data_IF_971171500179
#
_entry.id   IF_971171500179
#
_cell.length_a   1.000
_cell.length_b   1.000
_cell.length_c   1.000
_cell.angle_alpha   90.00
_cell.angle_beta   90.00
_cell.angle_gamma   90.00
#
_symmetry.space_group_name_H-M   'P 1'
#
loop_
_entity.id
_entity.type
_entity.pdbx_description
1 polymer ?
#
# COMPACT_ATOMS: atom_id res chain seq x y z
N UNK A 1 -0.43 -11.70 -20.79
CA UNK A 1 -0.06 -11.75 -19.27
C UNK A 1 -1.48 -13.09 -18.74
N UNK A 2 -1.20 -13.71 -18.32
CA UNK A 2 -2.00 -14.80 -17.85
C UNK A 2 -2.25 -14.74 -16.47
N UNK A 3 -3.76 -14.54 -16.20
CA UNK A 3 -4.46 -14.36 -14.58
C UNK A 3 -3.75 -15.78 -14.22
N UNK A 4 -3.13 -15.21 -13.07
CA UNK A 4 -2.56 -16.21 -11.81
C UNK A 4 -3.75 -16.39 -11.74
N UNK A 5 -4.11 -18.15 -11.25
CA UNK A 5 -5.39 -18.38 -10.44
C UNK A 5 -5.28 -18.12 -9.63
N UNK A 6 -3.81 -18.36 -8.70
CA UNK A 6 -4.18 -17.84 -7.36
C UNK A 6 -4.42 -16.23 -6.80
N UNK A 7 -4.91 -15.27 -7.50
CA UNK A 7 -5.29 -14.32 -7.50
C UNK A 7 -6.84 -14.12 -7.26
N UNK A 8 -7.25 -15.44 -8.59
CA UNK A 8 -8.51 -15.56 -8.47
C UNK A 8 -10.03 -15.95 -7.46
N UNK A 9 -9.41 -16.72 -6.05
CA UNK A 9 -9.38 -17.74 -5.05
C UNK A 9 -10.56 -16.73 -4.02
N UNK A 10 -9.51 -15.90 -3.77
CA UNK A 10 -10.14 -14.62 -2.93
C UNK A 10 -11.29 -14.18 -3.10
N UNK A 11 -11.23 -13.54 -4.61
CA UNK A 11 -12.84 -13.03 -5.38
C UNK A 11 -13.70 -14.16 -5.48
N UNK A 12 -13.70 -15.16 -5.39
CA UNK A 12 -15.11 -16.60 -5.22
C UNK A 12 -14.91 -16.29 -4.01
N UNK A 13 -14.19 -16.85 -3.34
CA UNK A 13 -14.98 -16.70 -1.72
C UNK A 13 -15.43 -15.32 -1.43
N UNK A 14 -15.24 -14.46 -1.63
CA UNK A 14 -15.45 -13.05 -1.21
C UNK A 14 -17.28 -12.97 -1.87
N UNK A 15 -16.86 -13.25 -3.02
CA UNK A 15 -18.57 -13.71 -3.80
C UNK A 15 -19.20 -14.65 -3.47
N UNK A 16 -19.14 -15.92 -2.86
CA UNK A 16 -19.67 -16.69 -1.75
C UNK A 16 -20.19 -16.70 -0.31
N UNK A 17 -19.06 -15.42 -0.29
CA UNK A 17 -19.59 -15.00 1.40
C UNK A 17 -21.08 -13.75 1.36
N UNK A 18 -20.73 -12.81 0.35
CA UNK A 18 -21.79 -11.85 0.08
C UNK A 18 -23.27 -12.95 -0.78
N UNK A 19 -23.06 -13.61 -1.48
CA UNK A 19 -24.32 -14.76 -1.27
C UNK A 19 -24.98 -15.04 -0.38
N UNK A 20 -24.10 -15.70 0.59
CA UNK A 20 -24.52 -16.61 1.83
C UNK A 20 -25.30 -14.94 2.52
N UNK A 21 -24.48 -14.23 2.55
CA UNK A 21 -25.20 -12.78 3.73
C UNK A 21 -26.42 -12.61 2.90
N UNK A 22 -26.17 -12.08 1.35
CA UNK A 22 -27.85 -12.57 0.99
C UNK A 22 -28.95 -13.16 1.52
N UNK A 23 -28.45 -14.56 1.30
CA UNK A 23 -29.26 -15.38 1.74
C UNK A 23 -30.16 -15.38 3.23
N UNK A 24 -28.97 -15.32 3.81
CA UNK A 24 -29.21 -14.86 5.58
C UNK A 24 -30.31 -13.58 5.97
N UNK A 25 -29.93 -12.72 4.69
CA UNK A 25 -31.18 -11.81 4.94
C UNK A 25 -32.48 -11.78 4.85
N UNK A 26 -32.50 -12.74 3.55
CA UNK A 26 -33.77 -12.81 3.01
C UNK A 26 -34.73 -14.10 3.89
N UNK A 27 -34.08 -14.68 4.82
CA UNK A 27 -34.23 -15.54 5.92
C UNK A 27 -34.72 -15.08 7.28
N UNK A 28 -33.98 -13.99 7.63
CA UNK A 28 -34.23 -13.00 8.49
C UNK A 28 -35.38 -11.93 8.28
N UNK A 29 -35.46 -11.45 7.13
CA UNK A 29 -36.77 -11.00 6.30
C UNK A 29 -38.70 -12.04 6.33
N UNK A 30 -38.20 -13.37 6.41
CA UNK A 30 -39.11 -14.32 6.02
C UNK A 30 -38.97 -14.43 7.66
N UNK A 31 -38.04 -14.55 8.69
CA UNK A 31 -38.40 -14.95 10.06
C UNK A 31 -39.20 -13.54 10.77
N UNK A 32 -39.66 -12.74 10.15
CA UNK A 32 -40.24 -11.37 10.72
C UNK A 32 -38.93 -10.81 11.73
N UNK A 33 -38.10 -10.44 11.12
CA UNK A 33 -36.84 -9.98 11.82
C UNK A 33 -36.47 -10.32 12.88
N UNK A 34 -37.19 -10.95 13.78
CA UNK A 34 -36.63 -11.66 15.38
C UNK A 34 -35.52 -11.60 15.94
N UNK A 35 -33.90 -12.34 14.59
CA UNK A 35 -33.34 -12.41 15.33
C UNK A 35 -31.89 -11.90 15.03
N UNK A 36 -31.51 -11.01 16.24
CA UNK A 36 -30.44 -9.99 16.14
C UNK A 36 -28.98 -10.82 15.40
N UNK A 37 -28.78 -12.08 15.59
CA UNK A 37 -27.55 -12.58 14.82
C UNK A 37 -27.84 -13.11 13.56
N UNK A 38 -28.91 -13.13 13.03
CA UNK A 38 -29.18 -13.26 11.77
C UNK A 38 -29.26 -11.48 10.70
N UNK A 39 -29.42 -10.88 11.41
CA UNK A 39 -29.44 -9.06 11.25
C UNK A 39 -27.41 -8.96 11.08
N UNK A 40 -26.74 -9.26 11.89
CA UNK A 40 -25.31 -9.13 12.34
C UNK A 40 -24.26 -10.07 11.22
N UNK A 41 -25.17 -11.37 11.01
CA UNK A 41 -24.83 -12.12 9.76
C UNK A 41 -24.70 -11.71 8.39
N UNK A 42 -25.78 -10.58 8.21
CA UNK A 42 -25.91 -9.61 6.80
C UNK A 42 -25.01 -8.48 7.28
N UNK A 43 -24.94 -7.67 8.00
CA UNK A 43 -24.54 -6.71 8.41
C UNK A 43 -23.17 -6.67 8.41
N UNK A 44 -22.21 -7.49 8.98
CA UNK A 44 -21.35 -7.50 8.60
C UNK A 44 -20.00 -8.11 7.51
N UNK A 45 -20.39 -8.73 6.81
CA UNK A 45 -20.31 -8.56 5.02
C UNK A 45 -20.26 -7.40 4.68
N UNK A 46 -21.77 -6.62 4.40
CA UNK A 46 -22.09 -5.66 3.88
C UNK A 46 -21.12 -4.56 4.25
N UNK A 47 -21.42 -4.45 5.80
CA UNK A 47 -20.68 -2.88 6.00
C UNK A 47 -19.01 -3.27 5.80
N UNK A 48 -18.39 -4.66 5.58
CA UNK A 48 -16.77 -4.35 5.09
C UNK A 48 -16.93 -4.16 3.60
N UNK A 49 -17.76 -4.46 3.11
CA UNK A 49 -17.40 -4.30 1.99
C UNK A 49 -17.75 -2.83 1.09
N UNK A 50 -19.09 -2.01 1.47
CA UNK A 50 -18.97 -0.76 1.52
C UNK A 50 -17.95 0.01 2.22
N UNK A 51 -17.38 -0.33 3.09
CA UNK A 51 -16.53 0.07 3.70
C UNK A 51 -14.89 0.24 2.79
N UNK A 52 -15.08 -0.85 1.66
CA UNK A 52 -13.49 -1.01 1.16
C UNK A 52 -14.20 -0.32 -0.24
N UNK A 53 -15.10 -0.32 -0.91
CA UNK A 53 -15.90 0.41 -1.82
C UNK A 53 -15.68 2.34 -1.46
N UNK A 54 -16.01 2.32 -0.31
CA UNK A 54 -16.03 3.74 0.15
C UNK A 54 -14.76 4.61 0.11
N UNK A 55 -13.42 3.40 0.72
CA UNK A 55 -12.02 3.91 0.90
C UNK A 55 -11.44 3.79 -0.84
N UNK A 56 -11.79 2.80 -1.78
CA UNK A 56 -11.21 2.95 -2.86
C UNK A 56 -11.88 4.42 -3.56
N UNK A 57 -13.20 4.79 -3.20
CA UNK A 57 -14.00 5.79 -4.24
C UNK A 57 -13.38 7.35 -3.38
N UNK A 58 -12.86 7.42 -2.52
CA UNK A 58 -12.48 8.45 -1.47
C UNK A 58 -10.80 9.17 -1.05
N UNK A 59 -9.90 7.44 -1.39
CA UNK A 59 -8.91 7.60 -1.35
C UNK A 59 -7.79 8.44 -2.11
N UNK A 60 -6.92 9.60 -1.70
CA UNK A 60 -6.76 10.64 -2.74
C UNK A 60 -5.69 9.42 -3.68
N UNK A 61 -5.56 9.80 -4.95
CA UNK A 61 -5.30 9.08 -5.81
C UNK A 61 -3.78 9.40 -5.91
N UNK A 62 -2.61 10.02 -4.48
CA UNK A 62 -1.15 10.04 -4.07
C UNK A 62 -0.86 8.89 -2.91
N UNK A 63 -1.83 8.70 -2.71
CA UNK A 63 -1.64 7.28 -1.37
C UNK A 63 -1.77 5.76 -1.90
N UNK A 64 -0.99 5.11 -2.36
CA UNK A 64 -0.34 3.88 -2.62
C UNK A 64 -1.06 2.84 -1.35
N UNK A 65 -1.89 2.40 -1.39
CA UNK A 65 -1.86 0.94 -0.32
C UNK A 65 -1.57 -0.11 -1.32
N UNK A 66 -0.38 -0.84 -1.38
CA UNK A 66 0.20 -1.61 -1.91
C UNK A 66 -0.47 -2.63 -1.18
N UNK A 67 -1.09 -3.53 -1.51
CA UNK A 67 -1.55 -5.03 -0.65
C UNK A 67 -3.16 -4.78 -0.54
N UNK A 68 -3.71 -5.91 -0.89
CA UNK A 68 -5.19 -5.82 0.21
C UNK A 68 -5.59 -5.68 1.17
N UNK A 69 -4.52 -5.60 1.80
CA UNK A 69 -3.77 -5.69 3.80
C UNK A 69 -4.16 -4.42 4.45
N UNK A 70 -3.86 -3.11 3.60
CA UNK A 70 -3.98 -1.92 4.60
C UNK A 70 -5.60 -1.09 4.14
N UNK A 71 -6.09 -2.12 3.14
CA UNK A 71 -8.04 -1.85 3.59
C UNK A 71 -8.90 -2.84 4.42
N UNK A 72 -7.70 -3.36 5.23
CA UNK A 72 -8.28 -4.66 6.14
C UNK A 72 -8.79 -4.22 7.73
N UNK A 73 -8.31 -2.86 8.05
CA UNK A 73 -8.47 -2.59 9.58
C UNK A 73 -10.00 -2.56 9.99
N UNK A 74 -10.82 -1.79 9.06
CA UNK A 74 -12.24 -1.64 8.78
C UNK A 74 -12.68 -2.74 8.91
N UNK A 75 -12.72 -3.10 7.61
CA UNK A 75 -13.62 -4.19 7.34
C UNK A 75 -13.75 -5.69 8.09
N UNK A 76 -12.37 -5.90 8.52
CA UNK A 76 -12.40 -6.75 9.68
C UNK A 76 -13.14 -7.05 10.80
N UNK A 77 -13.24 -5.49 11.14
CA UNK A 77 -14.44 -5.08 12.27
C UNK A 77 -15.80 -6.08 11.90
N UNK A 78 -15.82 -5.63 10.41
CA UNK A 78 -17.31 -6.64 9.93
C UNK A 78 -17.15 -7.72 9.94
N UNK A 79 -16.17 -8.24 9.41
CA UNK A 79 -15.65 -9.70 9.50
C UNK A 79 -15.65 -10.36 10.84
N UNK A 80 -15.04 -10.00 12.07
CA UNK A 80 -15.30 -10.07 12.84
C UNK A 80 -17.22 -9.96 13.82
N UNK A 81 -17.68 -9.15 13.54
CA UNK A 81 -18.95 -9.06 13.84
C UNK A 81 -19.87 -10.38 12.65
N UNK A 82 -19.11 -10.88 11.47
CA UNK A 82 -19.91 -11.79 10.67
C UNK A 82 -19.11 -13.30 11.76
N UNK A 83 -18.42 -13.49 11.92
CA UNK A 83 -17.56 -14.63 12.95
C UNK A 83 -18.34 -14.72 14.42
N UNK A 84 -18.15 -13.58 15.53
CA UNK A 84 -19.06 -13.71 16.28
C UNK A 84 -20.69 -14.19 16.43
N UNK A 85 -21.28 -13.80 14.82
CA UNK A 85 -23.04 -14.29 14.81
C UNK A 85 -22.54 -15.51 14.37
N UNK A 86 -22.09 -16.43 13.68
CA UNK A 86 -21.86 -17.22 13.26
C UNK A 86 -21.67 -18.32 14.75
N UNK A 87 -20.38 -17.89 15.51
CA UNK A 87 -20.24 -18.69 16.45
C UNK A 87 -21.71 -18.79 17.73
N UNK A 88 -22.13 -18.01 17.59
CA UNK A 88 -23.25 -17.25 18.41
C UNK A 88 -24.59 -18.16 17.96
N UNK A 89 -24.69 -18.24 16.96
CA UNK A 89 -25.70 -18.62 16.17
C UNK A 89 -25.49 -20.87 16.40
N UNK A 90 -24.22 -20.73 16.02
CA UNK A 90 -23.98 -22.28 16.53
C UNK A 90 -24.11 -22.38 17.94
N UNK A 91 -23.73 -21.70 18.78
CA UNK A 91 -23.94 -21.73 20.30
C UNK A 91 -25.42 -22.11 20.95
N UNK A 92 -26.32 -21.21 20.19
CA UNK A 92 -27.52 -21.48 20.26
C UNK A 92 -28.41 -22.46 19.55
N UNK A 93 -28.18 -22.98 18.52
CA UNK A 93 -27.93 -24.30 18.25
C UNK A 93 -27.78 -25.48 18.56
N UNK A 94 -26.55 -25.56 19.14
CA UNK A 94 -26.36 -26.77 20.53
C UNK A 94 -26.96 -26.76 21.54
N UNK A 95 -26.74 -25.22 22.41
CA UNK A 95 -27.39 -25.29 23.55
C UNK A 95 -28.84 -25.95 23.38
N UNK A 96 -29.56 -25.61 22.55
CA UNK A 96 -31.45 -25.66 22.69
C UNK A 96 -31.44 -27.26 21.96
N UNK A 97 -30.85 -27.72 20.80
CA UNK A 97 -31.31 -29.16 20.33
C UNK A 97 -30.92 -30.40 21.34
N UNK A 98 -29.92 -30.23 22.14
CA UNK A 98 -29.49 -31.43 23.10
C UNK A 98 -29.40 -31.49 24.99
N UNK A 99 -30.44 -30.94 25.19
CA UNK A 99 -30.76 -31.00 26.42
C UNK A 99 -30.10 -29.97 27.36
N UNK A 100 -29.78 -31.31 28.59
CA UNK A 100 -28.92 -30.79 29.78
C UNK A 100 -27.52 -30.43 28.78
N UNK A 101 -27.13 -31.91 28.42
CA UNK A 101 -25.87 -32.12 27.61
C UNK A 101 -25.34 -31.14 26.82
N UNK A 102 -26.68 -30.69 25.62
CA UNK A 102 -26.85 -29.33 24.80
C UNK A 102 -25.89 -27.83 25.49
N UNK A 103 -26.31 -27.76 26.68
CA UNK A 103 -26.01 -26.41 27.39
C UNK A 103 -24.56 -26.58 28.27
N UNK A 104 -24.17 -27.88 28.34
CA UNK A 104 -22.78 -28.19 28.67
C UNK A 104 -21.70 -27.85 27.41
N UNK A 105 -22.25 -28.43 26.50
CA UNK A 105 -21.48 -28.50 24.83
C UNK A 105 -21.33 -27.62 24.36
N UNK A 106 -22.37 -26.86 24.21
CA UNK A 106 -22.43 -25.51 23.70
C UNK A 106 -21.34 -24.37 24.03
N UNK A 107 -20.89 -24.45 24.96
CA UNK A 107 -19.24 -23.80 24.94
C UNK A 107 -18.32 -24.33 23.90
N UNK A 108 -18.46 -25.56 23.49
CA UNK A 108 -16.94 -25.93 22.52
C UNK A 108 -17.19 -25.25 21.50
N UNK A 109 -18.65 -24.30 20.75
CA UNK A 109 -18.61 -23.77 19.76
C UNK A 109 -17.32 -22.19 19.95
N UNK A 110 -17.23 -22.41 20.78
CA UNK A 110 -15.80 -20.92 20.78
C UNK A 110 -14.74 -21.76 20.33
N UNK A 111 -14.53 -22.81 20.69
CA UNK A 111 -13.49 -23.84 19.98
C UNK A 111 -13.01 -23.33 18.84
N UNK A 112 -13.91 -22.93 17.84
CA UNK A 112 -14.14 -22.75 16.93
C UNK A 112 -12.89 -21.68 16.40
N UNK A 113 -12.68 -20.73 17.44
CA UNK A 113 -11.84 -19.43 17.54
C UNK A 113 -10.19 -19.76 17.52
N UNK A 114 -10.25 -20.98 17.84
CA UNK A 114 -8.93 -21.27 17.98
C UNK A 114 -7.94 -21.48 16.88
N UNK A 115 -8.62 -22.35 15.85
CA UNK A 115 -7.91 -22.91 14.73
C UNK A 115 -8.26 -21.42 13.76
N UNK A 116 -8.72 -20.54 13.70
CA UNK A 116 -8.96 -19.47 13.40
C UNK A 116 -8.08 -18.27 13.58
N UNK A 117 -7.92 -18.54 14.97
CA UNK A 117 -6.43 -17.77 15.01
C UNK A 117 -5.49 -18.49 15.23
N UNK A 118 -5.31 -19.69 15.21
CA UNK A 118 -4.39 -20.08 14.51
C UNK A 118 -3.70 -19.77 13.06
N UNK A 119 -4.73 -20.19 12.07
CA UNK A 119 -4.54 -20.16 10.53
C UNK A 119 -4.42 -18.31 10.60
N UNK A 120 -4.60 -17.21 11.16
CA UNK A 120 -4.07 -16.05 10.75
C UNK A 120 -3.48 -15.76 11.75
N UNK A 121 -2.66 -16.40 12.35
CA UNK A 121 -1.35 -16.07 13.48
C UNK A 121 -0.03 -15.46 12.36
N UNK A 122 0.09 -16.49 11.11
CA UNK A 122 1.44 -16.07 10.69
C UNK A 122 0.80 -14.84 9.80
N UNK A 123 -0.25 -14.35 9.20
CA UNK A 123 -0.78 -12.86 8.74
C UNK A 123 -0.67 -12.32 9.82
N UNK A 124 -1.16 -12.31 11.05
CA UNK A 124 -0.97 -11.42 12.05
C UNK A 124 0.48 -11.37 12.40
N UNK A 125 1.67 -11.87 12.83
CA UNK A 125 3.04 -11.99 12.94
C UNK A 125 3.70 -11.12 12.00
N UNK A 126 3.04 -11.58 10.71
CA UNK A 126 3.79 -10.66 9.33
C UNK A 126 3.35 -9.28 9.44
N UNK A 127 2.07 -9.16 9.62
CA UNK A 127 1.46 -7.68 9.73
C UNK A 127 2.28 -7.06 11.25
N UNK A 128 2.36 -7.41 12.00
CA UNK A 128 3.05 -6.55 13.01
C UNK A 128 4.20 -6.06 13.04
N UNK A 129 5.05 -7.59 12.43
CA UNK A 129 6.59 -7.40 12.33
C UNK A 129 6.64 -6.07 10.91
N UNK A 130 5.56 -6.24 9.70
CA UNK A 130 5.36 -4.69 8.98
C UNK A 130 5.24 -3.84 9.46
N UNK A 131 4.43 -3.51 10.45
CA UNK A 131 3.93 -2.61 11.13
C UNK A 131 5.14 -1.44 11.79
N UNK A 132 6.29 -2.84 12.29
CA UNK A 132 7.53 -1.79 12.94
C UNK A 132 8.62 -0.90 11.56
N UNK A 133 7.91 -1.95 10.73
CA UNK A 133 8.63 -1.05 9.54
C UNK A 133 7.65 -0.69 8.04
N UNK A 134 6.53 -0.16 8.43
CA UNK A 134 5.79 0.51 7.81
C UNK A 134 5.73 1.99 8.26
N UNK A 135 4.52 2.62 7.69
CA UNK A 135 4.42 4.33 7.65
C UNK A 135 2.86 4.13 7.59
N UNK A 136 2.27 5.02 9.04
CA UNK A 136 1.08 5.68 9.09
C UNK A 136 1.23 7.05 7.65
N UNK A 137 0.02 7.35 7.50
CA UNK A 137 -0.68 8.57 6.33
C UNK A 137 0.31 9.42 6.85
N UNK A 138 0.28 10.09 8.10
CA UNK A 138 1.01 11.14 8.87
C UNK A 138 3.14 11.08 8.69
N UNK A 139 3.19 10.03 8.69
CA UNK A 139 4.57 9.91 8.76
C UNK A 139 4.94 10.08 6.57
N UNK A 140 4.41 9.09 6.23
CA UNK A 140 4.21 9.81 4.55
C UNK A 140 4.59 11.33 4.41
N UNK A 141 3.32 11.82 4.88
CA UNK A 141 3.43 13.09 4.61
C UNK A 141 4.59 13.97 4.78
N UNK A 142 5.19 13.45 6.32
CA UNK A 142 6.43 13.98 7.22
C UNK A 142 7.29 13.73 6.19
N UNK A 143 7.80 12.47 5.47
CA UNK A 143 8.55 11.99 4.63
C UNK A 143 8.77 12.91 3.22
N UNK A 144 7.64 13.22 2.43
CA UNK A 144 7.32 14.16 1.76
C UNK A 144 7.58 15.44 1.79
N UNK A 145 7.02 16.22 2.87
CA UNK A 145 7.47 17.36 3.14
C UNK A 145 8.91 17.34 3.57
N UNK A 146 9.84 16.67 4.55
CA UNK A 146 11.01 16.65 4.41
C UNK A 146 11.92 16.40 2.98
N UNK A 147 11.82 16.01 1.54
CA UNK A 147 12.06 15.98 0.90
C UNK A 147 11.61 17.31 0.00
N UNK A 148 10.38 18.03 -0.04
CA UNK A 148 10.45 19.29 -0.45
C UNK A 148 10.91 19.79 -0.18
N UNK A 149 11.18 19.90 1.31
CA UNK A 149 12.32 21.29 2.01
C UNK A 149 13.48 21.22 1.45
N UNK A 150 13.88 20.05 1.54
CA UNK A 150 15.50 19.90 0.51
C UNK A 150 15.88 20.61 -0.63
N UNK A 151 14.30 20.78 -1.20
CA UNK A 151 14.33 20.96 -2.79
C UNK A 151 14.39 22.64 -3.26
N UNK A 152 15.80 23.33 -2.85
CA UNK A 152 15.78 24.48 -2.67
C UNK A 152 15.42 25.52 -3.80
N UNK A 153 15.71 25.09 -4.75
CA UNK A 153 15.48 25.61 -6.21
C UNK A 153 14.87 24.92 -7.52
N UNK A 154 13.96 24.13 -6.70
CA UNK A 154 12.70 23.12 -7.25
C UNK A 154 12.00 23.94 -8.40
N UNK A 155 11.71 23.78 -9.19
CA UNK A 155 10.65 24.41 -10.33
C UNK A 155 9.80 23.43 -11.33
N UNK A 156 8.57 23.14 -10.88
CA UNK A 156 7.43 22.50 -11.45
C UNK A 156 7.07 22.31 -12.82
N UNK A 157 7.97 23.48 -13.35
CA UNK A 157 7.94 23.73 -15.02
C UNK A 157 9.25 23.36 -15.63
N UNK A 158 10.13 22.89 -15.09
CA UNK A 158 11.51 22.72 -15.81
C UNK A 158 11.72 20.92 -15.28
N UNK A 159 11.98 20.48 -16.30
CA UNK A 159 12.60 18.50 -16.05
C UNK A 159 13.49 18.62 -15.23
N UNK A 160 13.85 17.68 -14.22
CA UNK A 160 14.08 17.35 -13.20
C UNK A 160 14.75 15.71 -13.22
N UNK A 161 15.84 15.99 -12.82
CA UNK A 161 16.54 14.06 -12.72
C UNK A 161 16.82 13.95 -11.38
N UNK A 162 16.25 12.68 -11.06
CA UNK A 162 16.71 12.39 -9.44
C UNK A 162 17.11 11.10 -9.40
N UNK A 163 17.84 11.38 -8.65
CA UNK A 163 18.63 9.41 -7.82
C UNK A 163 18.62 9.24 -6.79
N UNK A 164 18.42 8.10 -6.06
CA UNK A 164 18.18 7.79 -5.22
C UNK A 164 18.93 6.53 -4.83
N UNK A 165 19.63 6.59 -3.45
CA UNK A 165 20.52 5.83 -2.64
C UNK A 165 19.82 4.96 -1.83
N UNK A 166 19.55 3.93 -1.78
CA UNK A 166 19.11 3.59 0.09
C UNK A 166 20.02 2.05 -0.21
N UNK A 167 21.14 1.90 -0.77
CA UNK A 167 21.91 0.76 -0.39
C UNK A 167 22.81 1.11 1.14
N UNK A 168 22.32 2.02 1.89
CA UNK A 168 23.25 1.79 3.21
C UNK A 168 22.25 1.64 3.82
N UNK A 169 20.52 1.31 3.46
CA UNK A 169 19.61 1.11 4.52
C UNK A 169 18.49 0.51 4.21
N UNK A 170 19.07 -0.80 3.29
CA UNK A 170 18.50 -1.62 2.86
C UNK A 170 17.15 -3.05 3.64
N UNK A 171 17.47 -2.59 5.09
CA UNK A 171 16.72 -2.86 6.09
C UNK A 171 15.08 -2.04 6.23
N UNK A 172 15.02 -0.76 5.63
CA UNK A 172 13.93 0.03 5.45
C UNK A 172 14.01 -0.31 4.27
N UNK A 173 14.28 -1.32 3.29
CA UNK A 173 14.11 -1.10 1.89
C UNK A 173 12.96 -1.04 1.46
N UNK A 174 11.72 -2.25 2.08
CA UNK A 174 9.95 -1.83 1.87
C UNK A 174 9.71 -0.07 2.72
N UNK A 175 10.03 0.07 3.56
CA UNK A 175 9.77 1.61 3.86
C UNK A 175 10.00 2.77 3.15
N UNK A 176 11.28 2.41 2.40
CA UNK A 176 11.48 3.58 0.59
C UNK A 176 10.87 2.96 -0.33
N UNK A 177 10.33 2.11 -0.26
CA UNK A 177 9.71 1.56 -1.79
C UNK A 177 8.31 1.91 -1.60
N UNK A 178 7.96 1.60 -0.84
CA UNK A 178 5.96 2.01 -0.63
C UNK A 178 5.94 3.39 -0.27
N UNK A 179 7.04 4.34 0.90
CA UNK A 179 6.88 5.85 1.27
C UNK A 179 7.41 6.55 0.57
N UNK A 180 8.14 6.41 -0.87
CA UNK A 180 8.83 7.45 -1.15
C UNK A 180 9.17 6.89 -2.80
N UNK A 181 9.72 6.30 -2.69
CA UNK A 181 10.14 5.92 -4.34
C UNK A 181 9.06 5.17 -4.94
N UNK A 182 8.70 4.57 -4.80
CA UNK A 182 7.51 3.95 -5.59
C UNK A 182 6.19 4.56 -6.25
N UNK A 183 6.24 5.94 -5.56
CA UNK A 183 5.81 7.04 -6.22
C UNK A 183 6.05 8.01 -6.06
N UNK A 184 7.28 8.80 -5.83
CA UNK A 184 7.97 9.34 -6.37
C UNK A 184 7.42 10.54 -7.32
N UNK A 185 7.28 10.04 -8.70
CA UNK A 185 6.93 10.79 -9.92
C UNK A 185 5.30 11.57 -9.48
N UNK A 186 4.19 10.45 -8.94
CA UNK A 186 3.02 11.08 -8.51
C UNK A 186 2.65 11.82 -7.85
N UNK A 187 3.68 11.72 -6.40
CA UNK A 187 3.69 13.14 -5.93
C UNK A 187 4.20 14.31 -5.55
N UNK A 188 5.46 14.31 -6.42
CA UNK A 188 6.00 15.45 -6.85
C UNK A 188 5.56 16.24 -8.14
N UNK A 189 4.37 16.13 -8.24
CA UNK A 189 3.73 16.50 -9.55
C UNK A 189 2.61 16.86 -8.76
N UNK A 190 1.73 16.30 -7.73
CA UNK A 190 0.41 16.34 -7.30
C UNK A 190 -0.18 17.41 -6.20
N UNK A 191 1.35 18.96 -6.14
CA UNK A 191 1.12 19.84 -5.74
C UNK A 191 -0.12 20.57 -6.50
N UNK A 192 -1.21 20.69 -6.88
CA UNK A 192 -1.80 21.55 -7.41
C UNK A 192 -2.29 21.58 -8.91
N UNK A 193 -2.24 21.28 -9.97
CA UNK A 193 -2.24 20.86 -11.34
C UNK A 193 -1.52 19.36 -11.64
N UNK A 194 -2.54 18.56 -12.46
CA UNK A 194 -1.76 17.88 -13.52
C UNK A 194 -1.53 18.54 -14.89
N UNK A 195 -0.20 19.01 -15.35
CA UNK A 195 -0.20 19.13 -16.92
C UNK A 195 -0.18 18.07 -17.33
N UNK A 196 -0.49 18.06 -18.85
CA UNK A 196 -0.14 16.51 -19.52
C UNK A 196 1.26 16.23 -19.86
N UNK A 197 2.07 15.50 -18.65
CA UNK A 197 3.20 15.47 -18.75
C UNK A 197 4.05 14.38 -18.11
N UNK A 198 3.65 13.04 -17.84
CA UNK A 198 4.12 11.97 -17.00
C UNK A 198 5.77 11.63 -17.70
N UNK A 199 6.43 12.80 -18.58
CA UNK A 199 7.79 12.23 -19.15
C UNK A 199 9.00 13.38 -18.40
N UNK A 200 8.61 13.83 -17.73
CA UNK A 200 9.60 14.94 -17.63
C UNK A 200 10.85 14.63 -16.20
N UNK A 201 10.68 13.56 -15.65
CA UNK A 201 11.32 12.88 -14.33
C UNK A 201 11.43 11.15 -14.56
N UNK A 202 12.81 10.97 -14.86
CA UNK A 202 13.34 10.11 -14.59
C UNK A 202 13.71 9.91 -13.37
N UNK A 203 13.63 8.85 -12.57
CA UNK A 203 13.51 8.31 -10.82
C UNK A 203 15.04 6.93 -11.16
N UNK A 204 16.33 7.36 -10.99
CA UNK A 204 17.48 6.33 -11.04
C UNK A 204 17.16 5.64 -8.94
N UNK A 205 17.32 3.93 -9.03
CA UNK A 205 17.40 3.58 -8.05
C UNK A 205 18.52 2.90 -7.38
N UNK A 206 19.17 2.92 -6.57
CA UNK A 206 19.92 1.71 -6.05
C UNK A 206 21.03 1.16 -6.70
N UNK A 207 20.63 0.72 -7.98
CA UNK A 207 21.83 -0.14 -8.30
C UNK A 207 21.96 0.14 -10.18
N UNK A 208 21.68 1.65 -10.07
CA UNK A 208 21.99 2.67 -11.66
C UNK A 208 22.50 3.28 -11.61
N UNK A 209 24.00 3.26 -11.07
CA UNK A 209 24.79 4.61 -11.08
C UNK A 209 25.71 4.37 -12.15
N UNK A 210 25.98 3.04 -12.84
CA UNK A 210 26.55 3.03 -14.23
C UNK A 210 25.34 3.58 -15.61
N UNK A 211 23.98 2.78 -15.40
CA UNK A 211 23.01 4.39 -16.23
C UNK A 211 23.03 5.12 -15.88
N UNK A 212 23.05 5.94 -14.80
CA UNK A 212 23.34 7.09 -14.65
C UNK A 212 24.59 7.80 -15.05
N UNK A 213 25.58 6.92 -15.31
CA UNK A 213 26.79 7.52 -15.77
C UNK A 213 26.84 7.02 -17.49
N UNK A 214 26.10 6.36 -17.81
CA UNK A 214 25.84 6.44 -19.13
C UNK A 214 25.60 7.66 -19.85
N UNK A 215 24.50 8.35 -19.25
CA UNK A 215 24.30 9.46 -19.47
C UNK A 215 24.74 10.42 -18.95
N UNK A 216 26.06 10.64 -18.46
CA UNK A 216 26.30 12.11 -18.28
C UNK A 216 27.29 12.40 -19.40
N UNK A 217 27.21 13.65 -19.82
CA UNK A 217 27.87 14.04 -20.95
C UNK A 217 27.94 15.53 -20.94
N UNK A 218 28.61 16.00 -21.68
CA UNK A 218 28.67 17.29 -21.69
C UNK A 218 28.34 17.57 -22.81
N UNK A 219 27.95 19.09 -22.71
CA UNK A 219 27.20 19.67 -23.83
C UNK A 219 27.01 21.25 -24.05
N UNK A 220 27.80 22.16 -24.89
CA UNK A 220 28.22 23.25 -25.13
C UNK A 220 29.01 23.93 -23.67
N UNK A 221 29.71 22.71 -22.93
CA UNK A 221 30.88 23.51 -22.20
C UNK A 221 29.65 23.38 -20.88
N UNK A 222 28.90 22.41 -20.94
CA UNK A 222 28.14 22.37 -19.37
C UNK A 222 27.79 21.37 -19.20
N UNK A 223 28.12 20.17 -18.19
CA UNK A 223 28.05 19.04 -17.81
C UNK A 223 26.71 18.49 -17.17
N UNK A 224 26.34 17.36 -17.30
CA UNK A 224 25.08 17.33 -17.50
C UNK A 224 24.13 15.94 -17.30
N UNK A 225 23.16 15.63 -17.84
CA UNK A 225 22.65 14.28 -17.97
C UNK A 225 21.63 14.04 -19.42
N UNK A 226 22.09 13.78 -20.66
CA UNK A 226 21.62 13.23 -21.77
C UNK A 226 20.78 12.45 -21.85
N UNK A 227 19.27 12.54 -21.66
CA UNK A 227 18.34 11.31 -20.93
C UNK A 227 17.06 11.47 -21.82
N UNK A 228 16.69 10.31 -22.85
CA UNK A 228 15.30 10.33 -24.00
C UNK A 228 13.83 10.27 -22.43
N UNK A 229 13.44 11.30 -22.68
CA UNK A 229 12.30 10.97 -21.25
C UNK A 229 11.41 9.96 -21.95
N UNK A 230 10.02 10.27 -20.78
CA UNK A 230 9.17 9.04 -20.88
C UNK A 230 8.47 8.88 -22.53
N UNK A 231 8.51 10.30 -22.76
CA UNK A 231 7.67 10.68 -24.04
C UNK A 231 8.66 10.27 -25.36
N UNK A 232 9.66 10.17 -25.63
CA UNK A 232 10.74 9.64 -26.16
C UNK A 232 11.34 10.57 -26.61
N UNK A 233 11.63 11.92 -25.66
CA UNK A 233 12.16 13.28 -26.68
C UNK A 233 13.17 13.24 -25.64
N UNK A 234 14.73 14.06 -26.33
CA UNK A 234 15.78 13.89 -25.62
C UNK A 234 15.63 15.26 -24.60
N UNK A 235 16.43 14.90 -23.81
CA UNK A 235 16.09 16.26 -22.99
C UNK A 235 18.04 16.16 -22.28
N UNK A 236 18.48 17.32 -22.09
CA UNK A 236 19.66 17.53 -21.09
C UNK A 236 19.58 18.40 -20.28
N UNK A 237 19.75 17.86 -18.92
CA UNK A 237 19.33 18.17 -17.25
C UNK A 237 20.81 18.68 -16.70
N UNK A 238 20.79 19.69 -16.88
CA UNK A 238 22.10 20.58 -15.74
C UNK A 238 22.06 19.82 -14.78
N UNK A 239 23.05 20.86 -14.30
CA UNK A 239 24.08 20.50 -12.96
C UNK A 239 22.50 21.05 -12.05
N UNK A 240 21.97 22.02 -12.26
CA UNK A 240 21.31 22.27 -11.20
C UNK A 240 19.61 21.62 -11.28
N UNK A 241 19.38 21.27 -12.72
CA UNK A 241 18.11 20.38 -12.32
C UNK A 241 18.52 18.48 -12.22
N UNK A 242 19.64 18.23 -11.40
CA UNK A 242 20.35 17.10 -10.85
C UNK A 242 19.66 17.25 -9.37
N UNK A 243 18.98 16.03 -8.52
CA UNK A 243 19.10 15.93 -7.50
C UNK A 243 19.35 14.62 -7.34
N UNK A 244 19.72 14.38 -6.07
CA UNK A 244 20.61 13.15 -5.58
C UNK A 244 19.97 12.76 -4.04
N UNK A 245 19.28 12.00 -3.44
CA UNK A 245 19.12 11.57 -1.94
C UNK A 245 19.84 10.20 -1.67
N UNK A 246 20.55 10.21 -0.50
CA UNK A 246 20.65 8.87 0.10
C UNK A 246 19.95 9.31 1.29
N UNK A 247 18.94 7.52 1.40
CA UNK A 247 17.79 7.39 2.17
C UNK A 247 18.61 6.35 3.44
N UNK A 248 18.85 7.07 4.92
CA UNK A 248 19.11 6.75 6.09
C UNK A 248 18.42 6.79 7.31
N UNK A 249 17.89 6.10 8.24
CA UNK A 249 16.98 6.03 8.83
C UNK A 249 15.44 6.68 8.91
N UNK A 250 14.73 6.54 7.69
CA UNK A 250 13.75 6.99 7.13
C UNK A 250 13.81 8.79 6.97
N UNK A 251 15.49 9.12 6.34
CA UNK A 251 15.13 10.31 6.35
C UNK A 251 16.31 10.65 4.95
N UNK A 252 15.46 11.73 4.12
CA UNK A 252 16.38 11.92 3.12
C UNK A 252 17.30 12.90 3.07
N UNK A 253 18.58 12.53 2.79
CA UNK A 253 20.32 13.20 2.87
C UNK A 253 20.36 13.54 1.21
N UNK A 254 20.76 15.02 1.07
CA UNK A 254 21.67 15.52 0.10
C UNK A 254 22.43 14.90 -0.44
N UNK A 255 22.80 14.12 -1.13
CA UNK A 255 24.12 13.48 -1.99
C UNK A 255 24.47 14.16 -3.32
N UNK A 256 23.66 15.06 -3.98
CA UNK A 256 23.81 15.60 -5.33
C UNK A 256 25.50 15.76 -5.64
N UNK A 257 26.23 16.96 -4.64
CA UNK A 257 27.44 17.34 -5.06
C UNK A 257 28.26 15.95 -5.02
N UNK A 258 28.64 14.80 -3.71
CA UNK A 258 29.21 13.42 -3.80
C UNK A 258 28.94 12.74 -5.25
N UNK A 259 27.32 12.82 -5.85
CA UNK A 259 27.25 11.69 -6.94
C UNK A 259 27.92 12.55 -8.22
N UNK A 260 28.00 13.61 -8.52
CA UNK A 260 28.47 14.90 -9.39
C UNK A 260 30.09 14.95 -9.30
N UNK A 261 30.61 14.75 -8.25
CA UNK A 261 31.95 14.13 -8.17
C UNK A 261 32.70 12.70 -8.56
N UNK A 262 31.66 11.77 -8.26
CA UNK A 262 31.68 10.39 -8.53
C UNK A 262 32.24 10.63 -10.24
N UNK A 263 30.70 11.35 -10.81
CA UNK A 263 30.90 11.09 -12.41
C UNK A 263 31.68 11.67 -12.87
N UNK A 264 32.39 12.98 -12.33
CA UNK A 264 33.51 13.88 -13.08
C UNK A 264 34.50 12.77 -13.27
N UNK A 265 35.12 12.32 -12.25
CA UNK A 265 36.35 11.31 -12.12
C UNK A 265 36.22 10.24 -12.63
N UNK A 266 35.29 9.45 -13.84
CA UNK A 266 35.14 9.12 -14.61
C UNK A 266 34.73 9.71 -16.09
N UNK A 267 35.25 11.12 -16.07
CA UNK A 267 35.08 11.51 -17.58
C UNK A 267 36.43 11.50 -17.99
N UNK A 268 37.61 11.23 -17.11
CA UNK A 268 39.18 11.29 -17.70
C UNK A 268 39.63 10.05 -17.96
#
# INVERSE_FOLDING_TARGET
>A
MGYDYVELYPVFFAVFILVLSFSVWREWIKNGKKSNLLLALWLGPVFAFVHIVLTWIFKDYSVLFKGVHTYLNIPSIGISVFIAATVGLLYEKIRNSFGILGKQLAYLAFLLLIPIFFINKNAIDFYFYLNSYSMNAKEHEAVRDRVWNTLINFDNNRPSLFYFDATHDYINGRFYEESMLGRFSDWMFFKGNYPPGSCNVPVFINSNLDSLKSKFAEKNGEVGFSYVNYCGKPIFYTRQDFYAFRLIDKQPVDIRDEILEILRTNLK
#
